data_IF_222953995494
#
_entry.id   IF_222953995494
#
_cell.length_a   1.000
_cell.length_b   1.000
_cell.length_c   1.000
_cell.angle_alpha   90.00
_cell.angle_beta   90.00
_cell.angle_gamma   90.00
#
_symmetry.space_group_name_H-M   'P 1'
#
loop_
_entity.id
_entity.type
_entity.pdbx_description
1 polymer ?
#
# COMPACT_ATOMS: atom_id res chain seq x y z
N UNK A 1 4.26 -20.41 8.80
CA UNK A 1 5.16 -19.44 8.33
C UNK A 1 4.15 -18.05 8.80
N UNK A 2 4.70 -16.87 9.40
CA UNK A 2 4.10 -15.76 8.86
C UNK A 2 4.48 -14.83 8.29
N UNK A 3 4.10 -14.84 6.83
CA UNK A 3 4.95 -13.71 5.81
C UNK A 3 3.59 -12.18 6.05
N UNK A 4 4.98 -11.47 5.92
CA UNK A 4 3.86 -9.77 6.72
C UNK A 4 5.01 -8.22 5.54
N UNK A 5 4.06 -7.90 4.89
CA UNK A 5 4.38 -7.33 3.93
C UNK A 5 3.76 -5.53 4.16
N UNK A 6 3.80 -4.51 3.36
CA UNK A 6 3.56 -3.29 3.44
C UNK A 6 2.86 -2.84 2.62
N UNK A 7 2.12 -1.80 2.19
CA UNK A 7 1.74 -1.62 1.02
C UNK A 7 2.25 -1.06 -0.25
N UNK A 8 3.61 -0.69 -0.01
CA UNK A 8 4.82 -0.46 -0.37
C UNK A 8 5.48 -1.88 -1.13
N UNK A 9 5.04 -2.64 -0.80
CA UNK A 9 5.70 -4.09 -1.22
C UNK A 9 5.02 -4.21 -2.34
N UNK A 10 3.72 -4.12 -2.82
CA UNK A 10 2.99 -4.33 -3.45
C UNK A 10 3.06 -3.23 -4.56
N UNK A 11 3.43 -2.22 -4.63
CA UNK A 11 3.95 -1.46 -5.42
C UNK A 11 5.36 -1.58 -6.25
N UNK A 12 5.86 -2.04 -5.21
CA UNK A 12 7.55 -1.97 -5.77
C UNK A 12 8.09 -3.41 -5.78
N UNK A 13 7.48 -4.55 -4.67
CA UNK A 13 8.33 -5.63 -4.49
C UNK A 13 7.16 -6.55 -5.28
N UNK A 14 6.06 -6.44 -6.16
CA UNK A 14 5.57 -6.98 -6.72
C UNK A 14 4.62 -8.76 -5.63
N UNK A 15 4.34 -8.14 -4.50
CA UNK A 15 3.85 -8.72 -3.66
C UNK A 15 2.24 -8.94 -4.13
N UNK A 16 1.81 -8.62 -4.53
CA UNK A 16 0.67 -9.72 -4.81
C UNK A 16 0.86 -11.11 -5.69
N UNK A 17 2.33 -10.86 -5.86
CA UNK A 17 2.26 -12.46 -6.47
C UNK A 17 2.20 -13.31 -5.18
N UNK A 18 2.47 -13.27 -3.77
CA UNK A 18 2.35 -14.26 -2.95
C UNK A 18 1.32 -14.68 -2.54
N UNK A 19 0.21 -14.09 -3.03
CA UNK A 19 -1.49 -14.49 -3.07
C UNK A 19 -2.04 -14.73 -4.39
N UNK A 20 -1.22 -14.13 -6.01
CA UNK A 20 -1.97 -15.06 -7.03
C UNK A 20 -0.71 -15.99 -7.53
N UNK A 21 -1.57 -16.41 -8.68
CA UNK A 21 -0.97 -17.45 -9.70
C UNK A 21 -0.54 -16.39 -10.87
N UNK A 22 -0.01 -17.49 -11.63
CA UNK A 22 0.80 -16.59 -12.70
C UNK A 22 -0.32 -16.27 -13.83
N UNK A 23 -1.31 -16.51 -13.33
CA UNK A 23 -2.49 -16.02 -14.27
C UNK A 23 -3.29 -14.99 -14.03
N UNK A 24 -2.74 -14.51 -12.38
CA UNK A 24 -3.69 -13.40 -11.60
C UNK A 24 -4.47 -13.85 -10.96
N UNK A 25 -4.92 -15.14 -10.27
CA UNK A 25 -6.05 -16.05 -9.93
C UNK A 25 -5.60 -15.62 -8.62
N UNK A 26 -5.95 -15.69 -7.45
CA UNK A 26 -5.97 -16.00 -5.87
C UNK A 26 -5.64 -17.18 -5.49
N UNK A 27 -4.51 -17.63 -5.31
CA UNK A 27 -4.31 -19.04 -4.57
C UNK A 27 -4.60 -19.26 -2.93
N UNK A 28 -4.96 -20.21 -2.91
CA UNK A 28 -4.80 -20.81 -0.80
C UNK A 28 -3.62 -21.09 -0.88
N UNK A 29 -3.63 -20.49 0.69
CA UNK A 29 -2.74 -20.45 1.12
C UNK A 29 -2.78 -21.87 2.34
N UNK A 30 -0.95 -22.64 2.53
CA UNK A 30 -1.49 -23.64 2.93
C UNK A 30 -1.90 -23.45 4.80
N UNK A 31 -2.32 -24.56 5.39
CA UNK A 31 -2.80 -23.80 6.86
C UNK A 31 -1.37 -23.91 7.45
N UNK A 32 -0.08 -23.85 7.02
CA UNK A 32 0.84 -23.64 8.18
C UNK A 32 0.84 -22.19 7.84
N UNK A 33 0.85 -21.52 6.92
CA UNK A 33 1.06 -20.06 6.35
C UNK A 33 0.08 -18.65 6.64
N UNK A 34 0.58 -18.24 7.14
CA UNK A 34 -0.53 -16.88 7.18
C UNK A 34 0.47 -15.39 6.83
N UNK A 35 -0.29 -15.23 5.71
CA UNK A 35 -0.33 -13.66 5.06
C UNK A 35 -0.77 -12.87 5.67
N UNK A 36 -0.19 -11.57 5.55
CA UNK A 36 -0.84 -10.13 6.47
C UNK A 36 -0.19 -8.98 5.54
N UNK A 37 -1.07 -7.70 5.11
CA UNK A 37 -0.08 -6.51 4.89
C UNK A 37 -0.39 -5.25 5.55
N UNK A 38 -0.02 -4.62 6.00
CA UNK A 38 -0.47 -3.34 6.67
C UNK A 38 -0.69 -2.23 5.74
N UNK A 39 -1.60 -1.80 5.45
CA UNK A 39 -2.05 -0.87 4.60
C UNK A 39 -1.93 0.26 4.76
N UNK A 40 -1.69 1.44 4.28
CA UNK A 40 -0.91 2.73 4.73
C UNK A 40 0.46 3.14 4.94
N UNK A 41 1.06 2.14 4.86
CA UNK A 41 2.81 2.04 5.36
C UNK A 41 3.93 1.74 4.19
N UNK A 42 4.78 2.30 4.07
CA UNK A 42 5.76 2.01 3.82
C UNK A 42 6.72 0.93 4.38
N UNK A 43 7.33 0.29 3.22
CA UNK A 43 8.41 -0.37 3.55
C UNK A 43 9.52 -0.24 4.93
N UNK A 44 9.58 1.01 4.97
CA UNK A 44 10.61 1.68 5.82
C UNK A 44 10.19 2.81 5.91
N UNK A 45 9.87 3.79 7.46
CA UNK A 45 9.25 4.89 7.84
C UNK A 45 10.48 5.65 6.72
N UNK A 46 9.81 6.89 6.43
CA UNK A 46 10.90 7.94 5.74
C UNK A 46 11.16 8.54 6.59
N UNK A 47 12.50 9.06 6.30
CA UNK A 47 13.28 10.06 7.15
C UNK A 47 13.61 10.76 6.36
N UNK A 48 13.75 12.13 6.50
CA UNK A 48 13.82 13.51 6.20
C UNK A 48 14.91 13.83 5.92
N UNK A 49 14.89 13.69 3.98
CA UNK A 49 16.60 13.91 3.53
C UNK A 49 16.67 15.76 3.35
N UNK A 50 17.95 16.06 3.36
CA UNK A 50 18.30 17.58 3.24
C UNK A 50 17.75 18.20 2.04
N UNK A 51 17.29 17.27 1.15
CA UNK A 51 16.79 18.34 -0.33
C UNK A 51 15.94 16.81 -0.69
N UNK A 52 14.60 17.82 -0.84
CA UNK A 52 13.46 16.56 -1.58
C UNK A 52 13.76 15.88 -3.01
N UNK A 53 13.60 14.62 -2.65
CA UNK A 53 14.06 13.83 -3.33
C UNK A 53 12.54 12.59 -4.35
N UNK A 54 11.52 13.36 -3.58
CA UNK A 54 10.14 13.41 -3.94
C UNK A 54 9.26 13.96 -4.25
N UNK A 55 7.92 13.74 -5.01
CA UNK A 55 7.72 15.08 -5.53
C UNK A 55 6.40 15.29 -4.46
N UNK A 56 6.27 14.28 -3.56
CA UNK A 56 5.42 14.65 -2.06
C UNK A 56 5.88 14.41 -0.71
N UNK A 57 5.52 14.58 0.05
CA UNK A 57 6.03 14.16 1.89
C UNK A 57 5.90 12.80 1.70
N UNK A 58 7.25 12.39 2.36
CA UNK A 58 7.33 10.98 2.85
C UNK A 58 6.04 10.62 3.84
N UNK A 59 5.52 9.51 3.45
CA UNK A 59 5.10 8.50 4.26
C UNK A 59 5.46 7.85 5.74
N UNK A 60 5.37 8.65 6.69
CA UNK A 60 5.99 8.09 8.05
C UNK A 60 5.26 7.23 9.24
N UNK A 61 4.08 6.33 8.62
CA UNK A 61 3.64 5.62 9.24
C UNK A 61 4.34 4.32 9.36
N UNK A 62 4.25 3.97 10.83
CA UNK A 62 5.58 2.41 10.65
C UNK A 62 4.25 1.18 11.79
N UNK A 63 5.01 0.28 11.19
CA UNK A 63 4.51 -0.82 11.04
C UNK A 63 4.95 -1.76 12.57
N UNK A 64 5.78 -1.16 13.28
CA UNK A 64 6.38 -2.18 14.76
C UNK A 64 5.37 -2.93 15.41
N UNK A 65 4.63 -1.79 15.94
CA UNK A 65 3.31 -2.56 16.58
C UNK A 65 2.31 -4.02 15.91
N UNK A 66 2.13 -3.92 14.64
CA UNK A 66 2.05 -4.94 13.69
C UNK A 66 2.95 -6.29 14.01
N UNK A 67 4.45 -6.07 13.38
CA UNK A 67 5.28 -6.34 13.40
C UNK A 67 5.49 -7.48 15.63
N UNK A 68 5.17 -6.59 16.52
CA UNK A 68 5.18 -7.50 18.12
C UNK A 68 4.44 -7.77 17.99
N UNK A 69 3.12 -8.11 17.47
CA UNK A 69 1.93 -8.54 17.78
C UNK A 69 1.86 -9.50 16.86
N UNK A 70 2.68 -9.84 15.61
CA UNK A 70 2.73 -10.62 15.14
C UNK A 70 3.82 -12.24 15.72
N UNK A 71 5.03 -11.69 15.97
CA UNK A 71 6.18 -12.10 16.39
C UNK A 71 5.50 -13.03 17.75
N UNK A 72 4.66 -12.60 18.54
CA UNK A 72 3.80 -12.67 19.84
C UNK A 72 3.09 -13.82 19.33
N UNK A 73 1.87 -13.97 18.42
CA UNK A 73 1.29 -14.49 18.02
C UNK A 73 1.93 -15.88 17.08
N UNK A 74 3.35 -15.81 16.41
CA UNK A 74 3.82 -16.66 15.80
C UNK A 74 4.67 -17.43 17.07
N UNK A 75 5.29 -17.12 17.96
CA UNK A 75 5.78 -17.57 19.66
C UNK A 75 4.56 -18.74 20.02
N UNK A 76 3.41 -18.24 20.26
CA UNK A 76 2.20 -19.04 20.85
C UNK A 76 1.84 -20.06 19.48
N UNK A 77 1.79 -19.51 18.40
CA UNK A 77 1.50 -20.95 17.29
C UNK A 77 3.12 -22.16 17.44
N UNK A 78 3.91 -21.60 17.29
CA UNK A 78 5.02 -22.65 17.66
C UNK A 78 5.33 -23.36 18.85
N UNK A 79 4.80 -22.62 20.17
CA UNK A 79 5.28 -23.28 20.94
C UNK A 79 4.02 -23.69 21.77
N UNK A 80 2.77 -23.17 21.87
CA UNK A 80 1.67 -23.84 22.50
C UNK A 80 0.31 -24.42 21.21
N UNK A 81 0.65 -24.34 20.02
CA UNK A 81 -0.11 -24.66 19.23
C UNK A 81 -1.45 -23.95 18.73
N UNK A 82 -0.92 -22.54 19.09
CA UNK A 82 -2.22 -21.65 19.20
C UNK A 82 -2.21 -20.96 18.00
N UNK A 83 -3.52 -20.89 16.79
CA UNK A 83 -3.43 -20.13 15.53
C UNK A 83 -3.03 -18.91 16.01
N UNK A 84 -2.35 -18.13 14.92
CA UNK A 84 -2.77 -16.56 14.64
C UNK A 84 -3.76 -16.56 14.04
N UNK A 85 -4.18 -15.20 13.60
CA UNK A 85 -5.10 -14.51 13.77
C UNK A 85 -5.22 -15.57 11.85
N UNK A 86 -6.78 -15.23 11.35
CA UNK A 86 -6.59 -15.36 9.74
C UNK A 86 -6.07 -14.55 9.20
N UNK A 87 -5.39 -14.85 7.90
CA UNK A 87 -4.40 -14.20 6.58
C UNK A 87 -5.24 -12.98 6.38
N UNK A 88 -4.29 -11.38 6.20
CA UNK A 88 -5.22 -10.49 5.85
C UNK A 88 -4.33 -9.74 5.13
N UNK A 89 -4.44 -10.52 3.99
CA UNK A 89 -3.95 -9.77 2.52
C UNK A 89 -4.91 -9.29 1.69
N UNK A 90 -5.08 -8.18 0.57
CA UNK A 90 -6.14 -8.25 -0.61
C UNK A 90 -5.74 -9.04 -1.36
N UNK A 91 -7.36 -9.40 -1.73
CA UNK A 91 -7.73 -10.46 -3.30
C UNK A 91 -7.93 -10.09 -4.40
N UNK A 92 -8.12 -10.92 -5.09
CA UNK A 92 -8.82 -10.19 -6.73
C UNK A 92 -10.16 -10.61 -5.99
N UNK A 93 -10.74 -11.79 -5.28
CA UNK A 93 -11.75 -11.99 -4.94
C UNK A 93 -12.75 -11.07 -4.10
N UNK A 94 -12.16 -10.27 -3.35
CA UNK A 94 -12.66 -9.34 -2.58
C UNK A 94 -12.96 -7.82 -3.21
N UNK A 95 -12.19 -7.52 -4.35
CA UNK A 95 -11.75 -6.52 -5.32
C UNK A 95 -10.58 -5.62 -4.44
N UNK A 96 -10.32 -5.94 -3.73
CA UNK A 96 -9.42 -5.44 -2.79
C UNK A 96 -7.61 -4.99 -3.76
N UNK A 97 -7.53 -6.19 -4.25
CA UNK A 97 -6.36 -6.64 -5.37
C UNK A 97 -6.72 -5.94 -7.07
N UNK A 98 -6.43 -5.12 -7.20
CA UNK A 98 -7.05 -4.57 -8.40
C UNK A 98 -5.58 -4.18 -9.27
N UNK A 99 -5.50 -4.06 -11.00
CA UNK A 99 -4.73 -3.80 -11.78
C UNK A 99 -4.08 -2.36 -11.65
N UNK A 100 -3.13 -1.77 -12.32
CA UNK A 100 -2.74 -0.20 -12.19
C UNK A 100 -3.78 0.53 -13.25
N UNK A 101 -4.29 0.16 -13.74
CA UNK A 101 -5.86 1.14 -14.83
C UNK A 101 -6.81 0.55 -13.46
N UNK A 102 -7.10 -0.20 -13.07
CA UNK A 102 -8.72 0.10 -12.08
C UNK A 102 -8.13 0.97 -10.88
N UNK A 103 -6.74 1.03 -10.47
CA UNK A 103 -6.31 1.55 -9.15
C UNK A 103 -6.44 2.94 -9.86
N UNK A 104 -5.38 3.45 -10.67
CA UNK A 104 -5.53 4.70 -11.35
C UNK A 104 -7.35 5.10 -11.82
N UNK A 105 -7.88 4.65 -12.14
CA UNK A 105 -9.37 5.24 -12.58
C UNK A 105 -10.48 5.36 -11.31
N UNK A 106 -9.90 4.62 -10.11
CA UNK A 106 -10.65 5.01 -8.97
C UNK A 106 -10.18 5.98 -7.75
N UNK A 107 -8.63 5.71 -8.30
CA UNK A 107 -7.59 7.24 -6.68
C UNK A 107 -8.27 8.21 -7.17
N UNK A 108 -8.72 9.22 -6.29
CA UNK A 108 -9.03 10.54 -6.40
C UNK A 108 -8.19 11.69 -6.91
N UNK A 109 -8.95 12.11 -8.09
CA UNK A 109 -8.05 13.33 -8.57
C UNK A 109 -7.61 14.29 -8.17
N UNK A 110 -6.33 13.92 -7.33
CA UNK A 110 -6.01 15.15 -6.46
C UNK A 110 -4.90 15.98 -6.94
N UNK A 111 -5.45 17.36 -6.90
CA UNK A 111 -4.53 18.74 -7.51
C UNK A 111 -3.10 18.44 -7.30
N UNK A 112 -2.02 18.65 -8.46
CA UNK A 112 -0.53 18.61 -8.34
C UNK A 112 -0.27 16.68 -7.79
N UNK A 113 -0.89 16.01 -7.61
CA UNK A 113 -0.88 14.86 -7.57
C UNK A 113 -0.43 13.82 -8.64
N UNK A 114 0.61 13.38 -8.99
CA UNK A 114 0.75 12.62 -9.89
C UNK A 114 0.81 11.17 -9.64
N UNK A 115 -0.32 10.43 -10.54
CA UNK A 115 -0.48 8.75 -10.10
C UNK A 115 0.57 7.93 -10.91
N UNK A 116 1.04 6.77 -10.34
CA UNK A 116 2.14 6.29 -10.98
C UNK A 116 1.75 5.71 -12.30
N UNK A 117 2.25 5.93 -13.35
CA UNK A 117 2.53 5.43 -14.70
C UNK A 117 2.56 4.09 -15.28
N UNK A 118 3.40 3.23 -14.28
CA UNK A 118 3.86 1.78 -14.73
C UNK A 118 4.29 1.21 -13.09
N UNK A 119 4.28 -0.26 -13.21
CA UNK A 119 5.03 -0.73 -12.24
C UNK A 119 6.24 -1.54 -12.69
N UNK A 120 6.92 -2.39 -11.58
CA UNK A 120 8.14 -2.74 -12.26
C UNK A 120 7.30 -4.12 -12.88
N UNK A 121 7.56 -4.72 -14.08
CA UNK A 121 6.93 -6.03 -14.75
C UNK A 121 7.96 -6.82 -14.69
N UNK A 122 7.38 -8.02 -14.23
CA UNK A 122 8.41 -9.25 -13.76
C UNK A 122 7.83 -10.32 -15.05
N UNK A 123 8.60 -10.56 -15.91
CA UNK A 123 8.22 -11.66 -16.85
C UNK A 123 8.59 -12.81 -16.85
N UNK A 124 7.90 -13.98 -17.06
CA UNK A 124 7.57 -15.21 -17.36
C UNK A 124 9.03 -15.40 -18.36
N UNK A 125 10.06 -17.09 -17.61
CA UNK A 125 11.05 -16.88 -18.25
C UNK A 125 11.23 -18.75 -18.26
N UNK A 126 11.36 -19.02 -19.65
CA UNK A 126 11.08 -20.44 -19.74
C UNK A 126 12.62 -21.20 -19.74
N UNK A 127 13.03 -21.51 -18.69
CA UNK A 127 14.50 -22.28 -18.20
C UNK A 127 14.64 -23.58 -18.75
N UNK A 128 13.95 -24.02 -19.70
CA UNK A 128 14.19 -25.56 -20.34
C UNK A 128 15.19 -25.05 -21.58
N UNK A 129 15.30 -23.95 -22.14
CA UNK A 129 16.20 -23.71 -22.96
C UNK A 129 17.40 -22.51 -22.15
N UNK A 130 18.58 -22.40 -22.97
CA UNK A 130 19.89 -21.46 -22.70
C UNK A 130 20.69 -20.81 -23.15
N UNK A 131 20.35 -19.57 -23.04
CA UNK A 131 19.77 -18.41 -22.47
C UNK A 131 18.22 -18.40 -22.33
N UNK A 132 17.85 -18.64 -20.97
CA UNK A 132 16.18 -18.52 -20.96
C UNK A 132 15.39 -17.61 -21.65
N UNK A 133 14.27 -18.08 -22.01
CA UNK A 133 14.03 -17.10 -23.14
C UNK A 133 12.50 -16.62 -22.31
N UNK A 134 12.54 -14.97 -22.69
CA UNK A 134 11.46 -14.43 -22.06
C UNK A 134 10.12 -14.70 -22.68
N UNK A 135 8.68 -14.53 -22.01
CA UNK A 135 7.26 -14.31 -22.52
C UNK A 135 6.68 -13.26 -21.96
N UNK A 136 5.59 -13.81 -21.53
CA UNK A 136 4.04 -13.21 -20.86
C UNK A 136 5.10 -12.28 -19.56
N UNK A 137 4.34 -10.97 -19.33
CA UNK A 137 4.42 -10.72 -18.09
C UNK A 137 3.39 -11.19 -16.82
N UNK A 138 4.36 -11.37 -16.02
CA UNK A 138 3.40 -11.61 -14.84
C UNK A 138 1.84 -10.49 -14.38
N UNK A 139 0.83 -10.96 -14.31
CA UNK A 139 -0.37 -9.84 -14.12
C UNK A 139 0.32 -9.32 -12.08
N UNK A 140 0.40 -8.52 -12.40
CA UNK A 140 0.56 -7.34 -11.15
C UNK A 140 -0.24 -6.92 -10.50
N UNK A 141 -0.16 -6.68 -9.19
CA UNK A 141 -1.64 -6.10 -8.83
C UNK A 141 -1.17 -4.88 -7.53
N UNK A 142 -2.20 -4.08 -7.35
CA UNK A 142 -1.98 -2.97 -6.31
C UNK A 142 -3.16 -3.10 -5.11
N UNK A 143 -3.02 -2.76 -4.19
CA UNK A 143 -4.06 -2.28 -3.64
C UNK A 143 -5.14 -1.44 -4.07
N UNK A 144 -6.64 -1.62 -4.37
CA UNK A 144 -7.68 -0.79 -3.86
C UNK A 144 -7.62 0.16 -3.19
N UNK A 145 -8.15 1.36 -3.81
CA UNK A 145 -8.62 2.51 -2.52
C UNK A 145 -9.78 2.66 -1.78
N UNK A 146 -9.97 3.55 -1.08
CA UNK A 146 -11.34 4.13 -0.26
C UNK A 146 -11.45 5.50 -1.62
N UNK A 147 -12.21 5.96 -1.18
CA UNK A 147 -12.79 7.73 -1.91
C UNK A 147 -11.86 8.53 -1.01
N UNK A 148 -10.68 8.49 -0.11
CA UNK A 148 -10.03 9.50 0.40
C UNK A 148 -8.53 8.74 -0.16
N UNK A 149 -8.18 8.19 -1.13
CA UNK A 149 -7.13 7.55 -2.00
C UNK A 149 -6.45 6.26 -0.71
N UNK A 150 -6.98 5.89 0.62
CA UNK A 150 -6.20 4.73 1.27
C UNK A 150 -6.71 3.71 0.53
N UNK A 151 -5.80 2.92 1.12
CA UNK A 151 -5.26 1.49 0.70
C UNK A 151 -6.81 0.88 1.49
N UNK A 152 -7.24 -0.33 0.45
CA UNK A 152 -8.65 -1.51 1.38
C UNK A 152 -7.77 -2.45 1.55
N UNK A 153 -8.34 -3.51 2.02
CA UNK A 153 -7.92 -4.85 2.72
C UNK A 153 -6.71 -4.72 3.37
N UNK A 154 -6.15 -6.04 3.60
CA UNK A 154 -5.22 -6.38 5.22
C UNK A 154 -5.70 -5.28 6.27
N UNK A 155 -4.37 -5.15 6.91
CA UNK A 155 -4.60 -4.63 8.47
C UNK A 155 -4.65 -3.16 8.16
N UNK A 156 -5.63 -2.72 8.19
CA UNK A 156 -5.18 -0.76 8.21
C UNK A 156 -5.20 -0.09 9.14
N UNK A 157 -3.69 0.67 9.07
CA UNK A 157 -3.12 1.59 10.29
C UNK A 157 -4.08 1.87 10.78
N UNK A 158 -4.45 2.72 12.21
CA UNK A 158 -5.43 3.43 12.22
C UNK A 158 -5.33 4.65 12.13
N UNK A 159 -4.08 5.53 11.11
CA UNK A 159 -4.06 6.55 11.00
C UNK A 159 -4.30 6.31 9.62
N UNK A 160 -4.84 5.56 8.89
CA UNK A 160 -6.19 4.92 7.75
C UNK A 160 -7.67 4.76 7.95
N UNK A 161 -7.96 4.26 9.17
CA UNK A 161 -9.25 4.27 9.43
C UNK A 161 -10.19 5.41 9.92
N UNK A 162 -9.55 6.58 10.79
CA UNK A 162 -9.73 7.73 10.74
C UNK A 162 -8.70 8.49 10.54
N UNK A 163 -8.47 9.03 9.22
CA UNK A 163 -7.57 9.77 8.21
C UNK A 163 -7.50 11.19 8.45
N UNK A 164 -6.41 12.30 8.90
CA UNK A 164 -6.09 13.03 8.47
C UNK A 164 -5.12 13.54 7.14
N UNK A 165 -5.11 12.50 6.44
CA UNK A 165 -4.20 12.46 5.01
C UNK A 165 -4.54 11.12 4.09
N UNK A 166 -4.59 11.33 3.24
CA UNK A 166 -3.72 10.25 2.08
C UNK A 166 -2.40 9.40 2.27
N UNK A 167 -2.03 8.19 2.88
CA UNK A 167 -1.47 7.62 3.29
C UNK A 167 -1.16 6.34 1.86
N UNK A 168 -0.23 6.72 0.98
CA UNK A 168 0.18 5.88 -0.21
C UNK A 168 1.04 4.66 0.24
N UNK A 169 1.00 3.58 -0.26
CA UNK A 169 2.21 2.88 -0.42
C UNK A 169 3.40 2.74 -1.44
N UNK A 170 3.18 4.15 -2.20
CA UNK A 170 4.22 4.95 -3.60
C UNK A 170 4.09 6.44 -3.54
N UNK A 171 5.75 6.34 -3.91
CA UNK A 171 6.27 7.40 -4.00
C UNK A 171 6.67 7.86 -5.50
N UNK A 172 6.80 9.18 -6.01
CA UNK A 172 7.59 9.53 -7.43
C UNK A 172 8.66 10.20 -7.04
N UNK A 173 9.59 9.71 -7.84
CA UNK A 173 10.84 10.79 -7.75
C UNK A 173 10.87 12.21 -8.19
N UNK A 174 11.24 13.18 -7.72
CA UNK A 174 11.43 14.83 -7.85
C UNK A 174 12.21 14.86 -9.13
N UNK A 175 11.80 16.40 -9.71
CA UNK A 175 12.97 16.37 -10.90
C UNK A 175 14.45 16.27 -10.73
N UNK A 176 15.15 15.38 -11.12
CA UNK A 176 16.61 15.02 -11.16
C UNK A 176 16.66 13.50 -10.32
N UNK A 177 15.84 13.28 -9.85
CA UNK A 177 15.81 11.99 -9.04
C UNK A 177 14.66 11.03 -9.47
N UNK A 178 14.77 10.28 -11.07
CA UNK A 178 13.95 9.78 -11.57
C UNK A 178 12.97 9.91 -11.68
N UNK A 179 12.67 11.56 -12.46
CA UNK A 179 11.39 12.52 -12.54
C UNK A 179 9.98 11.04 -12.64
N UNK A 180 8.77 10.72 -11.93
CA UNK A 180 7.84 10.91 -12.03
C UNK A 180 7.92 8.64 -12.20
N UNK A 181 9.11 8.49 -11.81
CA UNK A 181 9.19 6.63 -11.46
C UNK A 181 8.98 6.59 -10.07
N UNK A 182 8.24 5.13 -9.82
CA UNK A 182 8.39 4.72 -8.57
C UNK A 182 9.80 5.14 -7.85
N UNK A 183 9.60 6.20 -6.96
CA UNK A 183 11.05 5.88 -5.81
C UNK A 183 11.03 5.39 -4.84
N UNK A 184 11.96 4.72 -4.97
CA UNK A 184 12.22 3.11 -3.70
C UNK A 184 10.80 2.46 -3.32
N UNK A 185 11.13 1.60 -2.37
CA UNK A 185 9.81 1.21 -1.16
C UNK A 185 9.21 1.98 -0.72
N UNK A 186 9.28 3.43 -0.93
CA UNK A 186 8.26 4.70 0.36
C UNK A 186 7.27 4.85 -0.56
N UNK A 187 6.36 5.24 0.81
CA UNK A 187 4.91 5.78 0.41
C UNK A 187 5.12 7.24 0.48
N UNK A 188 3.81 8.33 -0.13
CA UNK A 188 3.71 9.64 0.34
C UNK A 188 2.84 9.61 1.55
N UNK A 189 2.40 10.80 1.93
CA UNK A 189 1.30 11.51 2.59
C UNK A 189 0.69 12.62 2.12
N UNK A 190 -0.21 13.09 1.84
CA UNK A 190 -1.00 14.18 1.35
C UNK A 190 -2.17 14.29 1.82
N UNK A 191 -1.26 15.48 2.96
CA UNK A 191 -2.83 15.70 3.84
C UNK A 191 -4.36 16.07 3.23
N UNK A 192 -5.11 16.06 4.05
CA UNK A 192 -6.39 16.48 3.87
C UNK A 192 -6.33 18.19 4.67
N UNK A 193 -7.07 19.13 3.22
CA UNK A 193 -7.84 20.65 3.87
C UNK A 193 -7.95 20.57 5.31
N UNK A 194 -7.09 21.55 6.27
CA UNK A 194 -8.12 21.53 7.43
C UNK A 194 -9.03 22.06 7.65
N UNK A 195 -9.75 23.49 6.90
CA UNK A 195 -10.98 23.70 6.39
C UNK A 195 -11.51 23.74 5.46
N UNK A 196 -13.48 23.69 5.43
CA UNK A 196 -14.29 23.95 4.05
C UNK A 196 -13.60 25.02 2.82
N UNK A 197 -13.07 26.01 3.75
CA UNK A 197 -12.18 27.54 2.39
C UNK A 197 -11.07 26.65 1.84
N UNK A 198 -10.31 26.12 2.56
CA UNK A 198 -8.70 25.42 2.15
C UNK A 198 -9.07 24.70 0.79
N UNK A 199 -9.97 23.35 1.54
CA UNK A 199 -10.29 22.24 0.26
C UNK A 199 -10.61 22.89 -0.85
N UNK A 200 -12.28 24.05 -0.88
CA UNK A 200 -12.50 24.37 -1.61
C UNK A 200 -11.85 25.48 -2.75
N UNK A 201 -10.57 26.00 -2.32
CA UNK A 201 -9.86 26.90 -2.77
C UNK A 201 -8.35 26.00 -3.54
N UNK A 202 -8.09 24.80 -2.87
CA UNK A 202 -6.98 24.12 -3.81
C UNK A 202 -8.20 22.86 -4.34
N UNK A 203 -8.66 22.87 -4.57
CA UNK A 203 -9.97 21.99 -5.60
C UNK A 203 -9.93 20.56 -4.96
N UNK A 204 -9.64 20.16 -3.85
CA UNK A 204 -9.25 19.02 -3.24
C UNK A 204 -10.76 17.95 -3.20
N UNK A 205 -11.27 17.11 -3.86
CA UNK A 205 -12.12 16.21 -3.41
C UNK A 205 -12.57 15.84 -2.45
N UNK A 206 -11.77 15.23 -1.82
CA UNK A 206 -12.13 14.91 0.04
C UNK A 206 -12.41 15.71 0.80
N UNK A 207 -13.07 15.25 1.35
CA UNK A 207 -13.64 16.09 2.47
C UNK A 207 -12.55 16.83 3.82
N UNK A 208 -12.66 18.35 4.30
CA UNK A 208 -11.63 18.72 4.92
C UNK A 208 -11.70 18.24 6.19
N UNK A 209 -10.56 18.37 7.46
CA UNK A 209 -11.15 17.49 8.57
C UNK A 209 -11.56 18.24 9.04
N UNK A 210 -11.89 19.77 9.23
CA UNK A 210 -13.61 20.09 9.81
C UNK A 210 -15.11 19.54 9.71
N UNK A 211 -14.81 18.85 8.20
CA UNK A 211 -16.02 18.74 7.76
C UNK A 211 -16.25 16.81 8.33
N UNK A 212 -15.06 16.14 8.89
CA UNK A 212 -15.21 15.12 9.16
C UNK A 212 -15.46 15.04 10.76
N UNK A 213 -14.50 15.68 11.60
CA UNK A 213 -14.31 15.45 12.77
C UNK A 213 -14.93 16.82 13.17
N UNK A 214 -15.96 16.57 14.14
CA UNK A 214 -16.43 17.78 14.98
C UNK A 214 -15.25 18.50 16.02
N UNK A 215 -14.49 17.34 16.37
CA UNK A 215 -13.13 18.58 17.56
C UNK A 215 -12.00 17.50 17.24
N UNK A 216 -10.51 17.68 17.62
CA UNK A 216 -9.94 16.56 17.79
C UNK A 216 -9.98 15.58 18.95
N UNK A 217 -11.33 15.51 19.96
CA UNK A 217 -11.91 14.64 20.84
C UNK A 217 -12.41 13.84 20.26
N UNK A 218 -13.25 13.79 19.47
CA UNK A 218 -13.92 13.30 18.35
C UNK A 218 -13.00 12.28 17.16
N UNK A 219 -11.71 13.11 16.65
CA UNK A 219 -10.98 12.15 15.92
C UNK A 219 -10.30 10.90 16.89
N UNK A 220 -9.94 11.46 17.97
CA UNK A 220 -8.76 10.71 19.25
C UNK A 220 -9.77 9.71 19.75
N UNK A 221 -11.20 9.34 19.99
CA UNK A 221 -12.35 8.37 20.27
C UNK A 221 -12.41 6.76 19.29
#
# INVERSE_FOLDING_TARGET
MLHLDTESDLWQARSSLVVTDTSGADIAMPDEVRVYTVSGVSHAPFRPLSKPVMQLPGNRLGYGAFMRALLVALFEWVEHGVAPPASRFPSRADATLVSLAEARSTFPKLPQVNFPKVLNELRLRDHSVEPPIESLAYPVFVQATDTDGNALGGFRHPMVDAPLATHTGWSLGASGYGEGDLFTIQGSMIPFATTEAERQRAGDPRPSVEARYASRDVWAA
#
